data_IF_297395858168
#
_entry.id   IF_297395858168
#
_cell.length_a   1.000
_cell.length_b   1.000
_cell.length_c   1.000
_cell.angle_alpha   90.00
_cell.angle_beta   90.00
_cell.angle_gamma   90.00
#
_symmetry.space_group_name_H-M   'P 1'
#
loop_
_entity.id
_entity.type
_entity.pdbx_description
1 polymer ?
#
# COMPACT_ATOMS: atom_id res chain seq x y z
N UNK A 1 -6.72 21.55 31.79
CA UNK A 1 -6.09 20.38 30.96
C UNK A 1 -5.12 20.82 29.70
N UNK A 2 -3.99 19.92 30.35
CA UNK A 2 -2.57 20.00 29.24
C UNK A 2 -2.83 19.09 28.58
N UNK A 3 -3.48 19.27 27.13
CA UNK A 3 -3.27 19.22 26.32
C UNK A 3 -1.51 19.35 25.49
N UNK A 4 -0.80 18.25 25.89
CA UNK A 4 -0.08 18.39 25.22
C UNK A 4 0.01 17.35 23.97
N UNK A 5 -0.59 17.47 23.04
CA UNK A 5 -0.75 16.57 22.17
C UNK A 5 0.69 16.16 21.62
N UNK A 6 0.57 14.62 21.89
CA UNK A 6 2.00 13.85 21.81
C UNK A 6 2.02 13.75 19.95
N UNK A 7 2.52 14.13 19.69
CA UNK A 7 2.93 15.18 17.46
C UNK A 7 2.80 13.29 17.52
N UNK A 8 2.26 12.26 16.55
CA UNK A 8 1.71 11.89 15.76
C UNK A 8 1.17 10.36 16.67
N UNK A 9 0.43 10.59 17.48
CA UNK A 9 -0.16 9.89 18.44
C UNK A 9 -1.52 9.76 17.33
N UNK A 10 -1.83 8.94 16.02
CA UNK A 10 -2.88 8.58 15.59
C UNK A 10 -4.54 7.92 16.30
N UNK A 11 -5.32 8.47 15.86
CA UNK A 11 -6.16 7.69 16.64
C UNK A 11 -6.76 6.33 16.14
N UNK A 12 -6.89 5.52 17.15
CA UNK A 12 -6.57 3.73 16.68
C UNK A 12 -7.71 3.79 15.53
N UNK A 13 -9.27 4.46 15.56
CA UNK A 13 -9.82 4.21 13.90
C UNK A 13 -9.40 4.32 13.11
N UNK A 14 -8.44 5.59 12.40
CA UNK A 14 -7.36 5.83 11.47
C UNK A 14 -6.40 4.96 11.08
N UNK A 15 -5.79 4.68 12.29
CA UNK A 15 -4.74 3.65 12.04
C UNK A 15 -5.24 2.03 11.58
N UNK A 16 -6.50 2.42 12.42
CA UNK A 16 -6.96 0.48 11.92
C UNK A 16 -7.65 0.53 10.19
N UNK A 17 -8.07 1.83 10.05
CA UNK A 17 -8.65 2.07 8.58
C UNK A 17 -7.52 2.11 7.58
N UNK A 18 -6.49 2.49 7.74
CA UNK A 18 -4.87 2.34 7.12
C UNK A 18 -4.51 0.88 6.88
N UNK A 19 -4.36 -0.06 8.12
CA UNK A 19 -4.27 -0.76 8.42
C UNK A 19 -4.96 -2.11 7.05
N UNK A 20 -6.64 -1.73 7.15
CA UNK A 20 -7.20 -2.67 6.50
C UNK A 20 -7.27 -2.57 5.19
N UNK A 21 -7.23 -1.15 4.84
CA UNK A 21 -7.20 -0.35 3.20
C UNK A 21 -5.73 -1.25 2.83
N UNK A 22 -4.98 -0.84 3.05
CA UNK A 22 -3.39 -1.51 2.78
C UNK A 22 -3.34 -2.87 2.57
N UNK A 23 -3.83 -3.67 3.81
CA UNK A 23 -3.88 -5.26 3.64
C UNK A 23 -4.36 -5.74 2.85
N UNK A 24 -6.00 -5.08 2.72
CA UNK A 24 -7.03 -5.74 1.70
C UNK A 24 -6.39 -5.22 -0.13
N UNK A 25 -5.51 -4.17 0.24
CA UNK A 25 -5.19 -3.83 -1.22
C UNK A 25 -4.31 -5.39 -1.85
N UNK A 26 -3.28 -5.13 -0.96
CA UNK A 26 -2.14 -5.75 -1.13
C UNK A 26 -2.40 -7.09 -1.13
N UNK A 27 -3.47 -7.64 -0.23
CA UNK A 27 -3.44 -9.37 -0.87
C UNK A 27 -5.06 -9.55 -2.30
N UNK A 28 -5.42 -8.84 -2.56
CA UNK A 28 -6.61 -8.63 -3.54
C UNK A 28 -5.29 -8.81 -5.10
N UNK A 29 -4.39 -7.31 -4.50
CA UNK A 29 -3.38 -7.94 -5.51
C UNK A 29 -2.60 -9.00 -5.41
N UNK A 30 -2.15 -9.78 -4.49
CA UNK A 30 -1.17 -10.58 -4.67
C UNK A 30 -2.14 -12.30 -5.02
N UNK A 31 -3.36 -11.93 -4.60
CA UNK A 31 -3.90 -12.97 -5.05
C UNK A 31 -4.31 -12.96 -6.87
N UNK A 32 -4.98 -11.62 -7.19
CA UNK A 32 -4.86 -11.67 -8.62
C UNK A 32 -3.22 -11.96 -9.02
N UNK A 33 -2.08 -11.39 -8.93
CA UNK A 33 -0.80 -12.37 -9.41
C UNK A 33 -0.96 -13.36 -9.50
N UNK A 34 -1.22 -14.52 -8.47
CA UNK A 34 -0.93 -15.75 -8.49
C UNK A 34 -2.45 -16.35 -9.24
N UNK A 35 -3.03 -15.99 -9.78
CA UNK A 35 -3.88 -16.53 -10.81
C UNK A 35 -3.87 -15.98 -12.07
N UNK A 36 -3.00 -14.83 -12.42
CA UNK A 36 -3.04 -13.99 -13.75
C UNK A 36 -1.95 -14.02 -14.57
N UNK A 37 -0.81 -14.06 -13.14
CA UNK A 37 0.61 -13.79 -13.83
C UNK A 37 2.03 -15.40 -13.78
N UNK A 38 1.37 -15.83 -12.71
CA UNK A 38 1.86 -17.23 -12.25
C UNK A 38 0.61 -18.35 -12.52
N UNK A 39 -0.20 -18.30 -12.96
CA UNK A 39 -1.82 -19.04 -13.46
C UNK A 39 -1.96 -19.99 -12.07
N UNK A 40 -2.14 -19.87 -10.73
CA UNK A 40 -2.29 -20.79 -9.96
C UNK A 40 -3.55 -20.55 -9.66
N UNK A 41 -4.04 -21.57 -9.76
CA UNK A 41 -5.90 -21.07 -9.33
C UNK A 41 -6.35 -20.59 -10.66
N UNK A 42 -6.32 -20.21 -11.61
CA UNK A 42 -6.31 -19.27 -12.41
C UNK A 42 -7.68 -18.77 -12.63
N UNK A 43 -8.90 -19.81 -12.61
CA UNK A 43 -10.38 -20.25 -12.67
C UNK A 43 -11.23 -19.34 -11.43
N UNK A 44 -9.88 -18.96 -10.28
CA UNK A 44 -10.80 -17.97 -9.30
C UNK A 44 -10.14 -16.94 -9.16
N UNK A 45 -8.97 -17.28 -9.10
CA UNK A 45 -7.80 -16.18 -8.44
C UNK A 45 -7.35 -15.49 -10.18
N UNK A 46 -7.42 -15.34 -10.78
CA UNK A 46 -7.44 -14.75 -12.18
C UNK A 46 -8.58 -14.25 -12.69
N UNK A 47 -9.27 -13.66 -11.82
CA UNK A 47 -10.69 -13.62 -12.54
C UNK A 47 -10.88 -11.89 -12.70
N UNK A 48 -11.32 -11.69 -13.59
CA UNK A 48 -11.87 -9.46 -13.34
C UNK A 48 -12.03 -9.37 -11.91
N UNK A 49 -12.98 -10.31 -11.17
CA UNK A 49 -13.72 -9.61 -10.29
C UNK A 49 -12.83 -9.81 -9.00
N UNK A 50 -11.27 -10.57 -9.42
CA UNK A 50 -10.41 -9.88 -8.27
C UNK A 50 -9.55 -8.76 -8.67
N UNK A 51 -9.07 -8.89 -9.73
CA UNK A 51 -8.78 -7.28 -10.31
C UNK A 51 -9.82 -6.26 -9.82
N UNK A 52 -11.01 -6.02 -9.89
CA UNK A 52 -11.81 -5.36 -9.38
C UNK A 52 -12.30 -4.80 -8.34
N UNK A 53 -11.91 -5.90 -7.53
CA UNK A 53 -11.83 -5.63 -6.02
C UNK A 53 -10.47 -5.18 -5.68
N UNK A 54 -9.11 -5.54 -6.24
CA UNK A 54 -7.93 -4.93 -5.97
C UNK A 54 -8.04 -3.14 -6.25
N UNK A 55 -8.75 -3.35 -7.63
CA UNK A 55 -9.16 -1.62 -7.86
C UNK A 55 -9.53 -0.60 -6.18
N UNK A 56 -10.92 -1.32 -6.52
CA UNK A 56 -11.79 -0.36 -5.42
C UNK A 56 -10.91 -0.88 -3.96
N UNK A 57 -9.76 -2.01 -3.52
CA UNK A 57 -9.22 -1.77 -2.62
C UNK A 57 -8.11 -0.77 -2.98
N UNK A 58 -7.21 -0.49 -3.25
CA UNK A 58 -6.46 0.50 -4.00
C UNK A 58 -7.22 2.22 -3.88
N UNK A 59 -8.49 2.33 -4.38
CA UNK A 59 -8.45 3.47 -4.17
C UNK A 59 -8.74 4.08 -2.73
N UNK A 60 -9.05 2.82 -2.19
CA UNK A 60 -9.72 3.00 -0.57
C UNK A 60 -8.16 3.09 0.38
N UNK A 61 -7.31 2.34 0.03
CA UNK A 61 -5.85 2.60 0.31
C UNK A 61 -5.39 4.22 -0.37
N UNK A 62 -5.30 4.78 -1.26
CA UNK A 62 -5.27 5.62 -1.24
C UNK A 62 -5.76 6.96 -0.67
N UNK A 63 -7.33 6.68 -0.30
CA UNK A 63 -8.06 7.67 0.80
C UNK A 63 -7.45 7.30 2.05
N UNK A 64 -7.22 6.15 2.82
CA UNK A 64 -6.47 5.81 3.79
C UNK A 64 -4.64 6.76 4.08
N UNK A 65 -4.37 6.66 3.39
CA UNK A 65 -3.02 7.53 2.98
C UNK A 65 -2.97 8.73 3.34
N UNK A 66 -3.90 9.25 2.19
CA UNK A 66 -4.24 11.14 1.84
C UNK A 66 -4.71 11.43 3.65
N UNK A 67 -5.49 10.71 4.61
CA UNK A 67 -6.08 10.55 5.89
C UNK A 67 -5.34 11.12 6.80
N UNK A 68 -3.40 10.34 6.79
CA UNK A 68 -2.76 10.50 7.78
C UNK A 68 -1.26 11.12 6.94
N UNK A 69 -1.07 11.16 5.69
CA UNK A 69 0.57 11.54 5.28
C UNK A 69 0.84 12.89 5.95
N UNK A 70 -0.15 14.14 6.06
CA UNK A 70 0.68 15.18 6.72
C UNK A 70 0.96 15.16 8.34
N UNK A 71 0.05 14.49 8.81
CA UNK A 71 0.25 14.09 10.50
C UNK A 71 1.71 13.73 10.51
N UNK A 72 1.64 12.25 9.82
CA UNK A 72 2.11 11.38 9.71
C UNK A 72 4.11 11.55 9.29
N UNK A 73 3.83 12.20 8.32
CA UNK A 73 5.34 12.79 7.49
C UNK A 73 5.35 13.75 8.34
N UNK A 74 4.79 14.78 8.83
CA UNK A 74 5.55 16.19 9.79
C UNK A 74 5.89 15.21 11.14
N UNK A 75 5.36 14.34 12.26
CA UNK A 75 5.64 13.84 13.05
C UNK A 75 6.98 12.44 13.15
N UNK A 76 7.50 12.36 11.65
CA UNK A 76 8.48 11.63 11.54
C UNK A 76 9.64 12.62 11.16
N UNK A 77 9.40 13.22 10.37
CA UNK A 77 10.64 14.16 9.82
C UNK A 77 10.85 14.98 11.60
N UNK A 78 10.09 15.39 12.70
CA UNK A 78 10.41 16.07 13.96
C UNK A 78 11.39 14.83 14.47
N UNK A 79 10.91 13.42 14.85
CA UNK A 79 11.45 12.69 15.34
C UNK A 79 12.58 11.59 15.37
N UNK A 80 12.08 11.92 13.47
CA UNK A 80 13.32 11.00 12.56
C UNK A 80 13.30 9.13 12.75
N UNK A 81 12.58 9.20 14.28
CA UNK A 81 12.27 7.89 14.49
C UNK A 81 11.33 6.73 12.97
N UNK A 82 11.68 5.95 12.45
CA UNK A 82 11.30 5.19 11.38
C UNK A 82 11.13 5.98 10.17
N UNK A 83 11.66 7.48 9.88
CA UNK A 83 11.88 8.10 8.59
C UNK A 83 12.38 7.37 7.27
N UNK A 84 13.28 6.66 7.80
CA UNK A 84 13.82 5.91 6.07
C UNK A 84 12.87 5.06 6.08
N UNK A 85 12.15 4.17 6.94
CA UNK A 85 11.28 2.96 6.57
C UNK A 85 9.64 3.68 5.85
N UNK A 86 9.65 4.90 6.54
CA UNK A 86 8.31 5.95 5.50
C UNK A 86 8.27 6.37 4.30
N UNK A 87 9.11 6.80 4.36
CA UNK A 87 9.87 7.55 2.91
C UNK A 87 10.32 6.55 1.74
N UNK A 88 10.76 5.07 2.50
CA UNK A 88 10.55 4.03 1.30
C UNK A 88 9.17 3.27 1.12
N UNK A 89 8.08 3.48 1.90
CA UNK A 89 7.26 3.02 1.50
C UNK A 89 6.08 4.34 1.16
N UNK A 90 6.43 5.36 1.10
CA UNK A 90 6.08 6.25 0.26
C UNK A 90 6.17 6.48 -1.33
N UNK A 91 7.73 6.16 -1.49
CA UNK A 91 8.10 6.03 -2.68
C UNK A 91 7.66 4.85 -3.31
N UNK A 92 7.51 3.73 -2.95
CA UNK A 92 6.33 2.65 -3.49
C UNK A 92 5.83 2.74 -3.69
N UNK A 93 4.71 3.30 -2.77
CA UNK A 93 3.35 3.78 -3.08
C UNK A 93 3.20 4.50 -4.10
N UNK A 94 3.73 5.54 -4.14
CA UNK A 94 4.08 6.54 -5.70
C UNK A 94 4.63 5.66 -6.81
N UNK A 95 5.21 4.54 -6.80
CA UNK A 95 5.36 4.06 -8.41
C UNK A 95 4.23 3.11 -8.10
N UNK A 96 3.58 2.03 -7.49
CA UNK A 96 2.57 1.72 -7.67
C UNK A 96 1.29 2.45 -7.84
N UNK A 97 0.87 3.85 -7.33
CA UNK A 97 -0.05 4.77 -8.27
C UNK A 97 0.26 4.83 -9.46
N UNK A 98 1.22 5.25 -9.58
CA UNK A 98 1.62 5.62 -11.41
C UNK A 98 1.93 4.57 -11.93
N UNK A 99 2.08 3.88 -11.93
CA UNK A 99 2.65 1.84 -12.53
C UNK A 99 0.90 1.59 -12.46
N UNK A 100 -0.44 1.37 -11.63
CA UNK A 100 -1.55 1.64 -11.72
C UNK A 100 -2.48 2.42 -13.24
N UNK A 101 -1.65 3.56 -12.99
CA UNK A 101 -2.59 4.52 -13.73
C UNK A 101 -2.19 4.41 -15.14
N UNK A 102 -0.73 3.34 -15.08
CA UNK A 102 0.03 3.34 -16.69
C UNK A 102 -0.71 1.88 -17.05
N UNK A 103 -1.12 1.11 -16.23
CA UNK A 103 -1.39 -0.05 -16.41
C UNK A 103 -3.20 0.17 -16.76
N UNK A 104 -3.62 1.08 -16.39
CA UNK A 104 -5.14 1.54 -16.87
C UNK A 104 -5.25 2.55 -18.37
N UNK A 105 -4.33 3.54 -18.33
CA UNK A 105 -3.96 4.76 -19.24
C UNK A 105 -2.76 4.74 -20.08
N UNK A 106 -2.19 3.98 -20.19
CA UNK A 106 -0.81 3.62 -20.78
C UNK A 106 -1.29 3.43 -22.07
N UNK A 107 -0.13 3.73 -23.30
CA UNK A 107 0.30 2.73 -24.09
C UNK A 107 0.37 1.14 -24.24
N UNK A 108 -0.33 0.42 -25.49
CA UNK A 108 0.01 -1.19 -25.11
C UNK A 108 1.69 -1.27 -24.81
N UNK A 109 2.52 -0.60 -25.54
CA UNK A 109 3.79 -1.17 -26.09
C UNK A 109 4.42 -1.06 -24.85
N UNK A 110 4.14 -0.41 -23.63
CA UNK A 110 4.91 -0.60 -22.43
C UNK A 110 3.79 -1.54 -21.38
N UNK A 111 3.09 -1.86 -21.75
CA UNK A 111 2.42 -2.54 -20.80
C UNK A 111 3.06 -3.61 -19.85
N UNK A 112 3.78 -4.52 -20.35
CA UNK A 112 4.04 -5.67 -20.17
C UNK A 112 5.35 -5.12 -19.10
N UNK A 113 6.53 -4.57 -19.25
CA UNK A 113 7.46 -3.96 -18.47
C UNK A 113 6.49 -2.95 -17.14
N UNK A 114 5.20 -2.63 -17.09
CA UNK A 114 4.90 -2.17 -16.10
C UNK A 114 4.09 -3.04 -15.30
N UNK A 115 3.24 -3.89 -15.95
CA UNK A 115 2.95 -5.26 -15.40
C UNK A 115 3.89 -5.43 -14.51
N UNK A 116 4.97 -6.18 -14.96
CA UNK A 116 6.36 -6.50 -13.85
C UNK A 116 6.50 -5.34 -12.88
N UNK A 117 7.08 -4.84 -12.97
CA UNK A 117 7.27 -3.12 -12.23
C UNK A 117 6.14 -2.88 -11.22
N UNK A 118 5.02 -3.06 -11.52
CA UNK A 118 3.90 -2.82 -10.58
C UNK A 118 3.97 -4.15 -9.46
N UNK A 119 3.88 -5.50 -10.14
CA UNK A 119 3.70 -6.57 -9.04
C UNK A 119 5.23 -6.98 -8.30
N UNK A 120 6.16 -6.85 -8.73
CA UNK A 120 8.10 -6.91 -8.23
C UNK A 120 7.75 -5.48 -6.87
N UNK A 121 6.85 -4.09 -7.07
CA UNK A 121 6.93 -3.49 -6.32
C UNK A 121 5.97 -3.79 -5.28
N UNK A 122 5.07 -4.17 -6.13
CA UNK A 122 4.05 -4.33 -4.87
C UNK A 122 3.83 -5.63 -3.78
N UNK A 123 5.05 -6.54 -3.93
CA UNK A 123 5.47 -7.36 -3.02
C UNK A 123 6.41 -6.56 -2.09
N UNK A 124 7.23 -6.14 -3.06
CA UNK A 124 8.12 -5.32 -1.37
C UNK A 124 7.56 -4.23 -0.76
N UNK A 125 6.58 -3.62 -1.23
CA UNK A 125 5.75 -2.78 -0.56
C UNK A 125 5.26 -3.52 0.49
N UNK A 126 4.44 -4.68 0.16
CA UNK A 126 3.91 -5.26 1.10
C UNK A 126 4.74 -6.11 2.13
N UNK A 127 5.81 -5.98 2.06
CA UNK A 127 6.56 -6.72 2.90
C UNK A 127 7.60 -6.04 4.28
N UNK A 128 7.65 -5.00 3.28
CA UNK A 128 8.25 -3.41 3.98
C UNK A 128 7.08 -3.28 4.86
N UNK A 129 5.79 -3.07 4.64
CA UNK A 129 4.45 -2.53 5.51
C UNK A 129 4.55 -3.60 6.12
N UNK A 130 4.11 -4.45 6.14
CA UNK A 130 4.19 -5.50 7.53
C UNK A 130 5.38 -5.70 8.48
N UNK A 131 6.20 -5.34 7.85
CA UNK A 131 7.75 -5.00 9.07
C UNK A 131 7.17 -3.76 9.51
N UNK A 132 6.98 -2.24 9.00
CA UNK A 132 7.17 -1.22 9.42
C UNK A 132 5.78 -1.09 10.25
N UNK A 133 4.46 -1.55 10.19
CA UNK A 133 2.99 -1.12 10.33
C UNK A 133 2.96 -2.17 11.33
N UNK A 134 3.40 -3.62 11.00
CA UNK A 134 2.50 -4.59 12.17
C UNK A 134 3.25 -4.88 13.25
N UNK A 135 4.51 -5.75 12.77
CA UNK A 135 5.80 -5.72 13.43
C UNK A 135 6.48 -4.96 14.21
N UNK A 136 6.90 -3.95 13.53
CA UNK A 136 7.59 -2.45 14.96
C UNK A 136 6.34 -2.06 16.05
N UNK A 137 5.21 -2.45 15.51
CA UNK A 137 4.57 -2.07 17.18
C UNK A 137 4.47 -3.29 18.34
N UNK A 138 4.67 -4.28 17.74
CA UNK A 138 5.42 -5.41 19.14
C UNK A 138 6.09 -5.18 19.72
N UNK A 139 7.25 -4.58 19.13
CA UNK A 139 8.24 -4.57 19.80
C UNK A 139 9.30 -2.89 20.61
N UNK A 140 7.97 -2.18 21.13
CA UNK A 140 8.34 -0.69 21.63
C UNK A 140 7.54 -0.74 22.30
#
# INVERSE_FOLDING_TARGET
MNNTSRLGKMPSWQRNFVLIAMLSCSLTGTAYLLGHEFHIERAVLGTHSVLAWHGIAAMTATIALGSVLPFHLKAGLKSRRKLWSGLIQLAFLSALLASGALLYYGPEEIRDPVIATHWMTGIAFFAIFLLHGVYAQKMG
#
